data_IF_111768962642
#
_entry.id   IF_111768962642
#
_cell.length_a   1.000
_cell.length_b   1.000
_cell.length_c   1.000
_cell.angle_alpha   90.00
_cell.angle_beta   90.00
_cell.angle_gamma   90.00
#
_symmetry.space_group_name_H-M   'P 1'
#
loop_
_entity.id
_entity.type
_entity.pdbx_description
1 polymer ?
#
# COMPACT_ATOMS: atom_id res chain seq x y z
N UNK A 1 -18.64 -0.19 -17.69
CA UNK A 1 -17.74 0.21 -17.75
C UNK A 1 -16.77 -0.03 -16.87
N UNK A 2 -16.41 0.31 -17.65
CA UNK A 2 -15.07 0.02 -17.46
C UNK A 2 -14.65 1.18 -16.37
N UNK A 3 -15.04 1.47 -16.26
CA UNK A 3 -14.64 2.63 -15.12
C UNK A 3 -14.47 1.62 -13.79
N UNK A 4 -14.11 0.22 -13.39
CA UNK A 4 -14.05 -0.24 -12.32
C UNK A 4 -13.03 0.12 -11.82
N UNK A 5 -11.87 0.93 -12.43
CA UNK A 5 -10.90 1.06 -11.48
C UNK A 5 -11.15 2.18 -10.83
N UNK A 6 -11.94 3.38 -11.24
CA UNK A 6 -12.55 4.25 -10.87
C UNK A 6 -13.36 4.05 -9.81
N UNK A 7 -13.93 2.59 -9.51
CA UNK A 7 -15.12 2.56 -8.21
C UNK A 7 -14.24 2.58 -6.95
N UNK A 8 -12.76 2.74 -6.55
CA UNK A 8 -12.48 1.95 -5.09
C UNK A 8 -12.99 2.82 -4.46
N UNK A 9 -13.64 2.57 -3.29
CA UNK A 9 -14.37 3.50 -2.57
C UNK A 9 -13.59 4.28 -1.61
N UNK A 10 -13.23 5.20 -1.23
CA UNK A 10 -12.55 6.18 -0.69
C UNK A 10 -11.88 5.70 0.46
N UNK A 11 -12.47 4.85 1.33
CA UNK A 11 -12.09 4.01 2.31
C UNK A 11 -10.74 3.19 2.08
N UNK A 12 -11.07 2.42 0.96
CA UNK A 12 -10.10 1.45 0.04
C UNK A 12 -8.82 2.64 -0.27
N UNK A 13 -8.91 2.80 -0.52
CA UNK A 13 -7.54 4.19 -1.24
C UNK A 13 -7.00 4.68 -0.03
N UNK A 14 -7.78 5.27 1.11
CA UNK A 14 -6.91 5.81 2.15
C UNK A 14 -5.99 4.41 2.86
N UNK A 15 -6.77 3.23 3.05
CA UNK A 15 -6.43 2.02 3.42
C UNK A 15 -4.71 1.87 2.64
N UNK A 16 -4.96 1.51 1.53
CA UNK A 16 -3.91 1.68 0.59
C UNK A 16 -2.58 2.38 0.76
N UNK A 17 -3.28 3.63 0.44
CA UNK A 17 -2.05 4.64 1.05
C UNK A 17 -1.61 4.90 2.59
N UNK A 18 -2.22 3.95 3.48
CA UNK A 18 -1.91 4.10 4.96
C UNK A 18 -0.58 3.06 4.59
N UNK A 19 -1.04 2.10 3.97
CA UNK A 19 -0.28 0.93 3.35
C UNK A 19 1.31 1.15 3.17
N UNK A 20 0.90 1.73 2.20
CA UNK A 20 1.98 2.17 1.42
C UNK A 20 3.11 3.30 1.92
N UNK A 21 2.84 4.20 2.87
CA UNK A 21 3.07 5.16 3.80
C UNK A 21 3.97 4.37 4.78
N UNK A 22 2.90 3.26 5.66
CA UNK A 22 4.08 2.46 6.57
C UNK A 22 5.01 1.34 5.70
N UNK A 23 4.70 0.80 5.00
CA UNK A 23 5.58 0.18 4.10
C UNK A 23 7.12 0.51 3.78
N UNK A 24 7.19 1.94 3.37
CA UNK A 24 8.05 2.65 2.68
C UNK A 24 8.84 2.70 4.38
N UNK A 25 8.30 3.36 5.28
CA UNK A 25 8.45 3.56 6.58
C UNK A 25 9.77 2.29 7.02
N UNK A 26 9.08 1.10 6.71
CA UNK A 26 9.58 0.13 7.26
C UNK A 26 11.06 -0.28 6.65
N UNK A 27 10.90 -0.19 5.13
CA UNK A 27 11.90 -0.43 4.46
C UNK A 27 13.12 0.64 4.35
N UNK A 28 12.89 1.97 4.87
CA UNK A 28 13.68 3.26 5.35
C UNK A 28 13.78 4.04 3.89
N UNK A 29 12.59 4.12 3.49
CA UNK A 29 12.30 5.03 2.20
C UNK A 29 11.66 5.93 2.63
N UNK A 30 11.55 7.44 2.21
CA UNK A 30 11.13 8.62 2.92
C UNK A 30 9.79 9.00 1.57
N UNK A 31 8.53 8.87 1.47
CA UNK A 31 7.70 9.09 0.30
C UNK A 31 7.05 10.44 0.36
N UNK A 32 7.33 11.39 -0.56
CA UNK A 32 6.23 12.43 -0.87
C UNK A 32 4.77 11.72 -1.41
N UNK A 33 4.19 12.89 -0.20
CA UNK A 33 2.34 12.80 -0.45
C UNK A 33 2.35 12.19 -2.19
N UNK A 34 2.85 13.03 -2.98
CA UNK A 34 2.79 12.79 -4.28
C UNK A 34 3.33 12.37 -5.28
N UNK A 35 4.13 13.30 -6.10
CA UNK A 35 4.72 12.30 -6.96
C UNK A 35 5.85 11.67 -6.09
N UNK A 36 6.23 10.44 -6.43
CA UNK A 36 7.53 9.31 -6.22
C UNK A 36 7.92 9.03 -7.14
N UNK A 37 8.27 9.88 -8.01
CA UNK A 37 8.92 9.54 -9.30
C UNK A 37 10.75 8.88 -9.35
N UNK A 38 11.22 9.59 -7.93
CA UNK A 38 12.54 9.44 -7.73
C UNK A 38 12.96 8.19 -7.29
N UNK A 39 12.31 7.28 -6.68
CA UNK A 39 11.99 5.76 -6.41
C UNK A 39 13.14 5.08 -7.36
N UNK A 40 13.91 4.37 -6.85
CA UNK A 40 14.10 3.42 -7.84
C UNK A 40 13.24 2.24 -8.10
N UNK A 41 14.00 1.36 -8.73
CA UNK A 41 12.74 0.18 -8.92
C UNK A 41 13.03 -0.91 -7.92
N UNK A 42 14.22 -0.64 -7.46
CA UNK A 42 14.05 -1.51 -5.93
C UNK A 42 13.66 -1.32 -4.67
N UNK A 43 13.61 0.11 -4.94
CA UNK A 43 12.60 0.98 -3.69
C UNK A 43 11.40 0.70 -3.79
N UNK A 44 10.72 0.86 -5.00
CA UNK A 44 9.54 0.82 -5.00
C UNK A 44 9.10 -0.63 -5.11
N UNK A 45 10.02 -1.81 -5.64
CA UNK A 45 9.65 -3.27 -5.31
C UNK A 45 9.45 -3.28 -3.76
N UNK A 46 10.47 -2.89 -2.91
CA UNK A 46 10.38 -3.42 -1.56
C UNK A 46 9.37 -2.95 -0.90
N UNK A 47 8.91 -1.40 -1.19
CA UNK A 47 7.43 -0.81 -1.22
C UNK A 47 6.44 -1.70 -1.32
N UNK A 48 6.29 -2.41 -2.60
CA UNK A 48 5.63 -3.30 -3.07
C UNK A 48 5.55 -4.57 -2.48
N UNK A 49 6.16 -5.17 -1.99
CA UNK A 49 6.52 -6.34 -1.46
C UNK A 49 6.11 -6.36 0.19
N UNK A 50 6.15 -5.27 0.86
CA UNK A 50 5.86 -4.97 2.25
C UNK A 50 4.34 -4.96 2.50
N UNK A 51 4.06 -3.95 1.27
CA UNK A 51 2.47 -3.92 0.93
C UNK A 51 1.64 -5.13 0.81
N UNK A 52 2.07 -5.65 0.62
CA UNK A 52 1.20 -7.05 -0.25
C UNK A 52 1.44 -7.83 1.26
N UNK A 53 3.00 -7.76 2.22
CA UNK A 53 2.89 -8.03 3.55
C UNK A 53 1.48 -8.14 4.33
N UNK A 54 1.62 -6.51 4.26
CA UNK A 54 0.80 -5.99 5.48
C UNK A 54 -0.39 -6.23 5.02
N UNK A 55 -0.77 -6.37 3.89
CA UNK A 55 -2.48 -6.70 3.23
C UNK A 55 -2.58 -7.84 3.51
N UNK A 56 -1.76 -9.18 3.43
CA UNK A 56 -2.19 -10.29 3.48
C UNK A 56 -2.37 -10.63 5.25
N UNK A 57 -1.46 -9.34 6.21
CA UNK A 57 -1.62 -10.11 7.81
C UNK A 57 -3.05 -9.50 7.88
N UNK A 58 -3.19 -8.01 7.54
CA UNK A 58 -4.56 -7.35 7.74
C UNK A 58 -5.68 -8.58 7.75
N UNK A 59 -5.51 -9.24 6.14
CA UNK A 59 -6.93 -10.26 6.14
C UNK A 59 -6.81 -11.35 7.31
N UNK A 60 -5.81 -11.91 7.34
CA UNK A 60 -5.23 -13.10 8.46
C UNK A 60 -5.90 -12.81 10.03
N UNK A 61 -5.67 -11.51 10.13
CA UNK A 61 -6.21 -11.00 11.39
C UNK A 61 -7.87 -10.42 11.26
N UNK A 62 -8.02 -10.12 10.39
CA UNK A 62 -9.50 -9.65 10.31
C UNK A 62 -10.38 -11.32 10.35
N UNK A 63 -10.05 -12.83 9.48
CA UNK A 63 -10.37 -13.87 10.17
C UNK A 63 -10.08 -14.41 11.28
N UNK A 64 -8.83 -14.43 11.46
CA UNK A 64 -8.75 -14.95 13.19
C UNK A 64 -9.82 -14.41 14.17
N UNK A 65 -9.85 -12.73 14.06
CA UNK A 65 -10.72 -12.42 14.96
C UNK A 65 -12.05 -12.52 14.95
N UNK A 66 -12.89 -13.54 14.18
CA UNK A 66 -14.06 -13.97 13.76
C UNK A 66 -14.33 -14.90 14.98
#
# INVERSE_FOLDING_TARGET
MARSNKTLVPEAKQALNQFKMEAANEVGVTLNQGYNGQLTSAQAGSIGGQMVKKMIQSYENSMAGK
#
